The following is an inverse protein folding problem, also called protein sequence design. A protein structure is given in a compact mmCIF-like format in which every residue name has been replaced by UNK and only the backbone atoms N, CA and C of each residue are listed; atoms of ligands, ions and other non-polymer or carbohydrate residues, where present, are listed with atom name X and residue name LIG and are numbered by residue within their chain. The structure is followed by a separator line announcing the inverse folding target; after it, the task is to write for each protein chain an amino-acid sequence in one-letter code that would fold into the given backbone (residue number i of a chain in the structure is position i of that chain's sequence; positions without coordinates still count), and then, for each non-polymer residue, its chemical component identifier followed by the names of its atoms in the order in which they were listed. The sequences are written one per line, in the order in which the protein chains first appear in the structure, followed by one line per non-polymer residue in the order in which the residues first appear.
data_IF_763903391556
#
_entry.id   IF_763903391556
#
_cell.length_a   1.000
_cell.length_b   1.000
_cell.length_c   1.000
_cell.angle_alpha   90.00
_cell.angle_beta   90.00
_cell.angle_gamma   90.00
#
_symmetry.space_group_name_H-M   'P 1'
#
loop_
_entity.id
_entity.type
_entity.pdbx_description
1 polymer ?
#
# COMPACT_ATOMS: atom_id res chain seq x y z
N UNK A 1 76.38 21.21 6.83
CA UNK A 1 75.39 21.18 5.38
C UNK A 1 74.37 20.93 6.50
N UNK A 2 73.23 22.29 6.08
CA UNK A 2 72.00 22.54 6.88
C UNK A 2 70.60 21.69 5.69
N UNK A 3 70.05 21.27 6.44
CA UNK A 3 68.72 20.19 5.72
C UNK A 3 67.78 21.08 6.03
N UNK A 4 67.12 21.55 4.87
CA UNK A 4 65.59 22.11 5.21
C UNK A 4 64.51 20.99 5.01
N UNK A 5 63.42 20.93 6.06
CA UNK A 5 62.47 19.89 6.11
C UNK A 5 61.47 20.65 5.96
N UNK A 6 60.55 20.80 4.56
CA UNK A 6 59.59 21.44 3.84
C UNK A 6 58.15 20.34 4.39
N UNK A 7 57.41 20.36 5.73
CA UNK A 7 56.42 19.69 6.32
C UNK A 7 55.24 20.10 5.39
N UNK A 8 54.67 19.81 3.85
CA UNK A 8 53.56 20.12 3.74
C UNK A 8 52.22 19.34 4.30
N UNK A 9 51.17 20.22 5.37
CA UNK A 9 50.47 19.51 5.96
C UNK A 9 49.52 19.89 4.96
N UNK A 10 48.74 18.92 4.78
CA UNK A 10 47.53 18.70 3.68
C UNK A 10 46.24 18.68 4.51
N UNK A 11 45.61 20.20 4.96
CA UNK A 11 44.56 19.91 5.32
C UNK A 11 43.34 19.52 4.19
N UNK A 12 42.87 18.16 4.26
CA UNK A 12 41.90 17.76 3.58
C UNK A 12 40.57 18.44 4.59
N UNK A 13 39.90 19.58 3.46
CA UNK A 13 38.89 19.61 4.00
C UNK A 13 38.39 18.85 3.72
N UNK A 14 37.40 17.75 4.86
CA UNK A 14 35.99 17.10 4.71
C UNK A 14 34.99 18.13 4.85
N UNK A 15 34.65 18.33 3.76
CA UNK A 15 32.96 19.42 3.10
C UNK A 15 32.23 17.79 4.15
N UNK A 16 31.93 18.38 5.23
CA UNK A 16 30.31 17.63 6.26
C UNK A 16 29.21 17.83 5.04
N UNK A 17 28.96 16.61 3.93
CA UNK A 17 27.62 16.73 3.69
C UNK A 17 26.83 16.18 4.46
N UNK A 18 25.74 17.44 4.64
CA UNK A 18 24.58 17.64 5.26
C UNK A 18 23.81 16.33 5.00
N UNK A 19 23.94 14.95 5.90
CA UNK A 19 23.01 14.27 5.71
C UNK A 19 21.70 14.53 6.14
N UNK A 20 21.09 14.82 5.34
CA UNK A 20 19.73 15.56 5.93
C UNK A 20 18.75 14.33 6.21
N UNK A 21 18.89 14.39 7.42
CA UNK A 21 17.62 12.86 8.03
C UNK A 21 16.62 13.44 8.51
N UNK A 22 15.48 12.32 7.44
CA UNK A 22 13.87 12.77 7.46
C UNK A 22 13.18 11.64 7.84
N UNK A 23 11.78 12.12 8.72
CA UNK A 23 10.85 10.89 9.74
C UNK A 23 9.88 11.16 8.60
N UNK A 24 9.86 10.13 7.83
CA UNK A 24 8.07 9.86 6.98
C UNK A 24 7.38 9.66 7.72
N UNK A 25 5.53 10.18 7.65
CA UNK A 25 4.44 9.63 8.56
C UNK A 25 3.31 10.20 7.61
N UNK A 26 2.66 9.36 8.10
CA UNK A 26 1.30 9.11 7.55
C UNK A 26 0.29 10.61 8.19
N UNK A 27 -0.12 11.46 7.30
CA UNK A 27 -0.95 12.77 7.74
C UNK A 27 -2.07 12.64 7.22
N UNK A 28 -2.53 11.31 6.66
CA UNK A 28 -4.18 11.02 5.75
C UNK A 28 -4.89 12.61 6.68
N UNK A 29 -5.26 13.67 5.15
CA UNK A 29 -6.16 14.29 5.39
C UNK A 29 -7.49 13.97 4.17
N UNK A 30 -8.74 14.21 4.80
CA UNK A 30 -9.80 14.09 4.18
C UNK A 30 -10.36 12.55 3.68
N UNK A 31 -11.28 12.21 2.62
CA UNK A 31 -11.76 10.78 2.28
C UNK A 31 -10.59 10.07 1.98
N UNK A 32 -10.27 8.89 2.01
CA UNK A 32 -9.95 7.52 1.87
C UNK A 32 -10.34 7.28 0.39
N UNK A 33 -9.29 7.33 -0.28
CA UNK A 33 -9.80 6.85 -2.45
C UNK A 33 -8.79 6.29 -2.42
N UNK A 34 -9.76 5.02 -2.88
CA UNK A 34 -9.22 3.94 -3.40
C UNK A 34 -10.42 3.48 -4.97
N UNK A 35 -9.71 3.12 -5.99
CA UNK A 35 -10.11 2.77 -7.33
C UNK A 35 -9.60 1.28 -7.46
N UNK A 36 -9.68 0.43 -7.78
CA UNK A 36 -9.04 -0.76 -8.72
C UNK A 36 -10.43 -1.34 -9.77
N UNK A 37 -9.69 -1.50 -10.90
CA UNK A 37 -10.06 -2.01 -11.82
C UNK A 37 -9.29 -3.43 -12.57
N UNK A 38 -9.91 -4.14 -12.47
CA UNK A 38 -9.49 -5.96 -12.61
C UNK A 38 -10.28 -6.43 -13.79
N UNK A 39 -9.56 -6.96 -14.44
CA UNK A 39 -10.02 -7.62 -16.25
C UNK A 39 -9.39 -9.19 -15.86
N UNK A 40 -10.45 -10.07 -15.28
CA UNK A 40 -9.77 -11.55 -15.32
C UNK A 40 -10.49 -12.79 -16.32
N UNK A 41 -9.88 -13.62 -16.87
CA UNK A 41 -10.00 -14.37 -17.54
C UNK A 41 -10.21 -15.53 -16.41
N UNK A 42 -11.38 -15.94 -16.33
CA UNK A 42 -12.33 -17.40 -15.25
C UNK A 42 -12.28 -18.42 -16.26
N UNK A 43 -11.49 -19.22 -15.55
CA UNK A 43 -11.00 -21.19 -15.63
C UNK A 43 -11.51 -22.23 -14.83
N UNK A 44 -12.59 -22.82 -14.67
CA UNK A 44 -13.53 -23.39 -13.65
C UNK A 44 -13.06 -24.68 -14.35
N UNK A 45 -12.25 -25.64 -13.90
CA UNK A 45 -11.91 -26.68 -13.62
C UNK A 45 -11.32 -26.87 -15.08
N UNK A 46 -10.30 -26.07 -15.92
CA UNK A 46 -9.72 -25.83 -17.31
C UNK A 46 -10.40 -25.77 -17.78
N UNK A 47 -11.70 -25.29 -17.44
CA UNK A 47 -12.67 -25.04 -19.00
C UNK A 47 -12.98 -23.51 -18.68
N UNK A 48 -12.53 -22.34 -19.89
CA UNK A 48 -13.20 -21.01 -19.89
C UNK A 48 -14.58 -21.02 -19.69
N UNK A 49 -14.51 -20.35 -18.53
CA UNK A 49 -16.18 -19.87 -18.22
C UNK A 49 -16.73 -18.02 -18.57
N UNK A 50 -15.68 -17.15 -18.44
CA UNK A 50 -15.81 -15.48 -19.18
C UNK A 50 -14.98 -15.06 -18.73
N UNK A 51 -14.90 -13.77 -19.02
CA UNK A 51 -14.31 -12.75 -18.81
C UNK A 51 -14.77 -11.98 -17.79
N UNK A 52 -14.84 -11.57 -16.30
CA UNK A 52 -14.76 -10.83 -15.74
C UNK A 52 -14.33 -9.50 -15.49
N UNK A 53 -15.39 -8.40 -15.21
CA UNK A 53 -14.76 -6.87 -15.66
C UNK A 53 -15.32 -6.53 -14.55
N UNK A 54 -14.05 -5.66 -13.48
CA UNK A 54 -14.73 -5.25 -11.97
C UNK A 54 -14.15 -4.06 -12.07
N UNK A 55 -14.48 -3.05 -11.32
CA UNK A 55 -14.32 -1.68 -10.70
C UNK A 55 -15.32 -1.54 -9.62
N UNK A 56 -14.22 -1.34 -8.35
CA UNK A 56 -14.73 -1.04 -6.68
C UNK A 56 -13.79 0.67 -6.68
N UNK A 57 -14.90 0.98 -5.70
CA UNK A 57 -14.43 2.10 -5.34
C UNK A 57 -15.09 2.15 -3.81
N UNK A 58 -14.05 3.22 -3.66
CA UNK A 58 -14.35 3.52 -2.10
C UNK A 58 -15.24 5.12 -2.18
N UNK A 59 -16.02 4.75 -0.91
CA UNK A 59 -17.06 5.78 -0.04
C UNK A 59 -16.57 5.99 1.11
N UNK A 60 -15.24 6.12 1.54
CA UNK A 60 -15.01 5.98 2.80
C UNK A 60 -14.40 7.52 3.51
N UNK A 61 -15.06 7.78 4.53
CA UNK A 61 -14.77 9.23 4.94
C UNK A 61 -14.07 9.04 6.40
N UNK A 62 -13.15 10.44 7.08
CA UNK A 62 -12.47 10.04 7.99
C UNK A 62 -13.99 10.09 9.36
N UNK A 63 -13.37 10.19 10.45
CA UNK A 63 -14.24 9.99 11.37
C UNK A 63 -13.00 10.08 12.62
N UNK A 64 -14.12 10.60 13.95
CA UNK A 64 -13.39 11.19 15.16
C UNK A 64 -13.09 10.18 15.97
N UNK A 65 -11.39 10.30 16.82
CA UNK A 65 -11.17 8.82 16.90
C UNK A 65 -12.17 8.11 18.31
N UNK A 66 -12.29 7.00 18.35
CA UNK A 66 -13.15 6.54 19.05
C UNK A 66 -12.65 6.68 20.59
N UNK A 67 -13.68 6.36 21.62
CA UNK A 67 -13.08 5.71 23.38
C UNK A 67 -12.26 4.92 23.05
N UNK A 68 -11.39 5.61 23.68
CA UNK A 68 -9.95 4.68 23.92
C UNK A 68 -9.39 4.46 22.61
N UNK A 69 -9.25 5.28 21.67
CA UNK A 69 -8.15 5.07 20.41
C UNK A 69 -7.48 5.92 19.80
N UNK A 70 -6.07 5.79 19.62
CA UNK A 70 -5.15 6.73 19.37
C UNK A 70 -5.09 7.87 19.05
N UNK A 71 -5.29 9.27 19.41
CA UNK A 71 -5.38 10.56 18.72
C UNK A 71 -3.75 10.27 17.24
N UNK A 72 -2.88 9.35 17.27
CA UNK A 72 -1.77 9.99 16.37
C UNK A 72 -2.37 8.89 15.15
N UNK A 73 -3.51 8.21 15.40
CA UNK A 73 -4.28 7.15 14.69
C UNK A 73 -5.55 7.89 13.32
N UNK A 74 -5.42 7.65 12.31
CA UNK A 74 -6.53 8.13 11.48
C UNK A 74 -7.92 7.42 11.24
N UNK A 75 -8.95 7.12 11.78
CA UNK A 75 -9.98 6.61 11.47
C UNK A 75 -10.86 6.87 10.48
N UNK A 76 -11.36 6.31 9.74
CA UNK A 76 -12.09 5.87 8.43
C UNK A 76 -13.54 4.77 8.87
N UNK A 77 -14.42 5.15 8.32
CA UNK A 77 -15.45 4.15 7.87
C UNK A 77 -16.28 4.93 6.89
N UNK A 78 -17.03 3.52 6.00
CA UNK A 78 -18.19 3.90 4.85
C UNK A 78 -18.22 2.75 4.21
N UNK A 79 -18.23 2.73 2.90
CA UNK A 79 -18.44 1.43 2.02
C UNK A 79 -17.38 1.75 1.07
N UNK A 80 -17.01 0.67 0.34
CA UNK A 80 -16.61 0.09 -1.08
C UNK A 80 -17.89 -0.44 -1.90
N UNK A 81 -18.03 0.16 -3.00
CA UNK A 81 -18.77 0.16 -4.36
C UNK A 81 -18.35 -0.73 -5.17
N UNK A 82 -19.28 -1.56 -5.44
CA UNK A 82 -19.19 -2.72 -6.78
C UNK A 82 -19.36 -2.79 -8.11
N UNK A 83 -19.23 -2.21 -9.28
CA UNK A 83 -19.34 -2.51 -10.68
C UNK A 83 -18.74 -3.45 -10.86
N UNK A 84 -19.42 -4.93 -11.52
CA UNK A 84 -18.88 -5.67 -12.15
C UNK A 84 -20.03 -6.27 -13.02
N UNK A 85 -19.04 -6.65 -14.25
CA UNK A 85 -19.88 -7.67 -15.71
C UNK A 85 -19.42 -8.46 -16.07
N UNK A 86 -19.93 -9.23 -16.31
CA UNK A 86 -19.27 -10.76 -16.95
C UNK A 86 -19.64 -10.86 -17.98
N UNK A 87 -19.09 -10.63 -19.42
CA UNK A 87 -18.74 -11.12 -20.53
C UNK A 87 -18.83 -13.00 -20.96
N UNK A 88 -19.84 -13.46 -21.84
CA UNK A 88 -19.73 -14.66 -21.96
C UNK A 88 -21.00 -14.89 -23.36
N UNK A 89 -19.64 -15.71 -23.95
CA UNK A 89 -19.76 -15.08 -25.86
C UNK A 89 -20.03 -13.92 -26.15
N UNK A 90 -19.64 -13.01 -26.17
CA UNK A 90 -19.85 -11.52 -26.33
C UNK A 90 -21.21 -11.02 -26.07
N UNK A 91 -21.86 -11.45 -25.01
CA UNK A 91 -23.27 -11.03 -24.73
C UNK A 91 -22.96 -10.05 -23.54
N UNK A 92 -22.98 -8.64 -22.97
CA UNK A 92 -23.14 -8.64 -21.60
C UNK A 92 -23.82 -8.87 -20.75
N UNK A 93 -23.74 -9.57 -19.99
CA UNK A 93 -24.65 -9.94 -18.43
C UNK A 93 -24.63 -8.79 -17.61
N UNK A 94 -25.41 -7.80 -17.50
CA UNK A 94 -25.50 -6.59 -16.38
C UNK A 94 -24.14 -5.89 -16.08
N UNK A 95 -24.50 -4.27 -16.03
CA UNK A 95 -23.68 -2.94 -15.80
C UNK A 95 -24.93 -2.61 -14.55
N UNK A 96 -24.29 -3.05 -13.33
CA UNK A 96 -24.96 -2.48 -12.05
C UNK A 96 -23.91 -2.51 -10.85
N UNK A 97 -24.64 -1.23 -10.21
CA UNK A 97 -23.72 -1.52 -8.32
C UNK A 97 -24.12 -2.71 -8.23
N UNK A 98 -23.39 -3.89 -8.11
CA UNK A 98 -23.89 -4.88 -7.49
C UNK A 98 -23.50 -5.11 -5.76
N UNK A 99 -23.05 -4.22 -5.48
CA UNK A 99 -23.03 -4.47 -4.01
C UNK A 99 -22.35 -3.35 -3.19
N UNK A 100 -22.66 -2.95 -2.14
CA UNK A 100 -22.01 -2.43 -0.97
C UNK A 100 -21.65 -2.80 0.39
N UNK A 101 -20.34 -2.49 -0.09
CA UNK A 101 -19.46 -3.69 1.16
C UNK A 101 -19.63 -2.65 2.12
N UNK A 102 -19.37 -2.85 3.52
CA UNK A 102 -19.01 -1.42 4.55
C UNK A 102 -17.54 -1.35 5.10
N UNK A 103 -16.85 -1.31 4.94
CA UNK A 103 -15.61 -0.98 5.83
C UNK A 103 -14.86 0.12 6.89
N UNK A 104 -14.62 -0.51 8.00
CA UNK A 104 -14.16 0.63 8.96
C UNK A 104 -12.75 0.19 9.19
N UNK A 105 -11.40 1.09 9.46
CA UNK A 105 -10.35 0.82 9.27
C UNK A 105 -9.42 2.00 10.04
N UNK A 106 -8.32 1.63 10.49
CA UNK A 106 -7.78 2.87 11.25
C UNK A 106 -6.14 2.75 10.43
N UNK A 107 -5.50 4.11 9.90
CA UNK A 107 -4.33 3.82 9.62
C UNK A 107 -3.29 4.78 10.44
N UNK A 108 -1.97 4.34 10.75
CA UNK A 108 -1.52 4.58 12.31
C UNK A 108 -0.37 5.48 11.51
N UNK A 109 0.79 6.20 12.22
CA UNK A 109 1.18 7.16 11.32
C UNK A 109 2.54 6.74 10.40
N UNK A 110 3.11 5.35 10.69
CA UNK A 110 3.63 4.59 10.28
C UNK A 110 3.10 4.18 8.82
N UNK A 111 1.74 4.53 8.67
CA UNK A 111 1.02 4.04 6.74
C UNK A 111 0.64 2.43 7.51
N UNK A 112 0.44 1.74 8.60
CA UNK A 112 0.13 0.36 8.84
C UNK A 112 -1.75 0.74 8.66
N UNK A 113 -2.48 0.17 7.77
CA UNK A 113 -3.89 -0.16 8.33
C UNK A 113 -4.26 -1.50 8.78
N UNK A 114 -5.22 -0.62 10.07
CA UNK A 114 -5.75 -1.93 10.82
C UNK A 114 -7.15 -1.86 10.33
N UNK A 115 -7.96 -3.08 10.26
CA UNK A 115 -9.51 -3.22 9.97
C UNK A 115 -9.73 -3.53 11.11
N UNK A 116 -11.24 -2.26 11.56
CA UNK A 116 -11.82 -2.68 12.66
C UNK A 116 -12.90 -3.08 12.29
N UNK A 117 -13.21 -3.56 11.01
CA UNK A 117 -14.25 -3.74 10.70
C UNK A 117 -14.17 -4.72 9.28
N UNK A 118 -14.03 -6.17 9.36
CA UNK A 118 -13.59 -6.79 7.67
C UNK A 118 -14.20 -7.35 7.02
N UNK A 119 -14.39 -6.44 5.88
CA UNK A 119 -15.20 -7.33 4.92
C UNK A 119 -14.62 -7.49 3.79
N UNK A 120 -12.93 -8.07 3.61
CA UNK A 120 -12.10 -7.83 2.60
C UNK A 120 -11.80 -6.43 2.02
N UNK A 121 -12.29 -5.49 2.05
CA UNK A 121 -11.97 -3.74 1.56
C UNK A 121 -11.37 -3.14 2.42
N UNK A 122 -10.10 -2.49 1.97
CA UNK A 122 -9.57 -2.30 0.61
C UNK A 122 -8.85 -3.62 0.60
N UNK A 123 -8.73 -4.13 -0.35
CA UNK A 123 -8.11 -5.17 -1.13
C UNK A 123 -6.12 -5.36 -0.82
N UNK A 124 -6.14 -3.81 -1.22
CA UNK A 124 -4.73 -3.57 -0.50
C UNK A 124 -4.53 -2.80 0.65
N UNK A 125 -3.92 -3.36 1.88
CA UNK A 125 -3.18 -2.88 3.30
C UNK A 125 -2.16 -2.67 3.47
N UNK A 126 -1.67 -1.12 4.12
CA UNK A 126 -0.64 -1.12 4.75
C UNK A 126 0.56 -0.67 3.42
N UNK A 127 0.45 -0.19 2.43
CA UNK A 127 1.23 0.34 1.28
C UNK A 127 0.89 1.42 0.60
N UNK A 128 1.77 2.54 0.88
CA UNK A 128 2.89 2.18 1.42
C UNK A 128 3.14 2.27 2.97
N UNK A 129 3.92 1.66 3.39
CA UNK A 129 4.45 1.95 4.90
C UNK A 129 5.64 2.35 5.47
N UNK A 130 5.52 3.11 6.38
CA UNK A 130 6.56 4.02 6.90
C UNK A 130 7.40 3.66 8.26
N UNK A 131 9.15 3.44 8.33
CA UNK A 131 9.80 3.26 9.40
C UNK A 131 9.78 4.72 10.28
N UNK A 132 9.74 4.31 11.75
CA UNK A 132 9.64 5.14 12.80
C UNK A 132 10.90 5.77 12.91
N UNK A 133 11.64 5.13 12.01
CA UNK A 133 12.98 5.75 12.04
C UNK A 133 13.58 7.03 11.40
N UNK A 134 14.45 7.80 11.40
CA UNK A 134 14.99 8.76 10.55
C UNK A 134 15.81 8.41 9.37
N UNK A 135 15.54 8.86 8.18
CA UNK A 135 16.24 8.19 6.92
C UNK A 135 16.86 9.04 6.16
N UNK A 136 18.08 8.81 5.56
CA UNK A 136 18.81 9.38 4.78
C UNK A 136 18.44 8.82 2.98
N UNK A 137 19.07 9.19 2.03
CA UNK A 137 19.22 8.75 0.99
C UNK A 137 20.00 7.54 1.25
N UNK A 138 19.34 6.67 0.01
CA UNK A 138 20.22 5.08 0.21
C UNK A 138 19.89 4.13 1.40
N UNK A 139 18.83 4.84 2.34
CA UNK A 139 18.28 3.64 3.51
C UNK A 139 17.29 2.98 3.02
N UNK A 140 17.36 1.80 3.68
CA UNK A 140 16.35 0.77 3.31
C UNK A 140 15.44 0.37 4.12
N UNK A 141 14.46 0.17 4.70
CA UNK A 141 13.80 -0.33 5.47
C UNK A 141 12.72 -1.77 4.69
N UNK A 142 12.28 -2.57 5.47
CA UNK A 142 11.36 -3.48 5.33
C UNK A 142 9.81 -2.87 6.21
N UNK A 143 8.83 -3.22 5.25
CA UNK A 143 7.49 -3.47 6.13
C UNK A 143 6.41 -4.50 5.13
N UNK A 144 5.76 -4.84 6.12
CA UNK A 144 4.54 -5.78 5.90
C UNK A 144 3.22 -5.25 4.98
N UNK A 145 3.15 -5.60 3.67
CA UNK A 145 1.81 -5.35 3.86
C UNK A 145 0.67 -6.44 3.61
N UNK A 146 -0.56 -6.35 3.08
CA UNK A 146 -1.28 -7.52 3.05
C UNK A 146 -2.23 -7.19 1.40
N UNK A 147 -2.56 -8.11 0.86
CA UNK A 147 -3.32 -7.71 -0.16
C UNK A 147 -4.42 -9.40 -0.41
N UNK A 148 -5.97 -8.41 0.49
CA UNK A 148 -6.91 -9.48 0.68
C UNK A 148 -7.50 -10.38 -1.45
N UNK A 149 -7.75 -10.87 -1.66
CA UNK A 149 -8.32 -11.57 -2.25
C UNK A 149 -9.26 -12.42 -2.13
N UNK A 150 -10.60 -12.38 -2.93
CA UNK A 150 -11.73 -13.44 -2.96
C UNK A 150 -11.43 -13.79 -4.58
N UNK A 151 -11.82 -14.30 -5.05
CA UNK A 151 -11.65 -15.21 -6.27
C UNK A 151 -13.16 -15.50 -7.23
N UNK A 152 -13.47 -15.68 -6.09
CA UNK A 152 -15.07 -16.30 -5.98
C UNK A 152 -16.44 -15.05 -6.26
N UNK A 153 -15.85 -13.99 -5.83
CA UNK A 153 -17.02 -13.18 -5.45
C UNK A 153 -17.85 -13.01 -4.14
N UNK A 154 -17.56 -14.38 -3.24
CA UNK A 154 -18.17 -14.70 -2.48
C UNK A 154 -18.24 -14.20 -1.08
N UNK A 155 -17.46 -13.57 -0.96
CA UNK A 155 -17.53 -13.12 0.80
C UNK A 155 -16.30 -13.39 1.38
N UNK A 156 -16.06 -14.57 0.45
CA UNK A 156 -15.05 -15.42 1.08
C UNK A 156 -13.26 -15.12 0.72
N UNK A 157 -12.62 -14.47 1.58
CA UNK A 157 -11.16 -13.96 0.83
C UNK A 157 -10.53 -14.14 1.77
N UNK A 158 -9.16 -14.52 1.43
CA UNK A 158 -7.95 -14.91 1.90
C UNK A 158 -7.43 -13.27 2.42
N UNK A 159 -6.33 -13.60 3.16
CA UNK A 159 -5.18 -12.36 3.47
C UNK A 159 -4.09 -13.06 3.02
N UNK A 160 -3.71 -12.26 1.73
CA UNK A 160 -1.94 -12.92 1.02
C UNK A 160 -1.02 -12.27 1.63
N UNK A 161 0.52 -12.05 2.62
CA UNK A 161 1.13 -11.29 3.15
C UNK A 161 1.82 -10.99 1.93
N UNK A 162 2.48 -9.63 2.11
CA UNK A 162 3.33 -9.01 1.31
C UNK A 162 4.81 -8.51 2.02
N UNK A 163 5.72 -8.74 1.69
CA UNK A 163 6.75 -7.73 2.46
C UNK A 163 7.18 -7.31 1.25
N UNK A 164 7.84 -5.59 1.48
CA UNK A 164 8.29 -5.06 1.02
C UNK A 164 9.58 -4.37 1.64
N UNK A 165 10.63 -4.52 0.52
CA UNK A 165 12.04 -3.29 0.53
C UNK A 165 11.67 -2.09 0.00
N UNK A 166 11.60 -1.34 1.20
CA UNK A 166 11.63 0.55 0.18
C UNK A 166 13.43 0.84 0.35
N UNK A 167 13.42 1.40 -0.57
CA UNK A 167 14.79 2.56 -0.45
C UNK A 167 14.69 3.73 -1.02
N UNK A 168 15.30 4.60 0.02
CA UNK A 168 15.08 6.36 -0.48
C UNK A 168 15.76 6.63 -1.30
N UNK A 169 15.60 7.31 -2.30
CA UNK A 169 16.15 7.61 -3.73
C UNK A 169 16.94 8.76 -3.82
N UNK A 170 16.11 9.74 -3.65
CA UNK A 170 16.23 11.09 -3.19
C UNK A 170 15.03 12.16 -3.29
N UNK A 171 15.36 13.58 -3.61
CA UNK A 171 14.87 14.73 -3.12
C UNK A 171 14.18 14.87 -4.71
N UNK A 172 12.79 15.27 -5.10
CA UNK A 172 12.48 15.85 -6.66
C UNK A 172 11.69 16.71 -6.43
N UNK A 173 11.87 17.47 -7.14
CA UNK A 173 10.74 19.01 -7.42
C UNK A 173 9.59 18.36 -8.48
N UNK A 174 8.52 17.90 -8.04
CA UNK A 174 7.50 17.05 -8.89
C UNK A 174 6.10 17.75 -9.04
N UNK A 175 6.04 18.54 -10.21
CA UNK A 175 4.79 19.60 -9.83
C UNK A 175 5.25 20.83 -9.69
N UNK A 176 6.32 21.24 -9.48
CA UNK A 176 6.66 22.57 -8.41
C UNK A 176 6.30 22.05 -7.40
N UNK A 177 6.29 20.87 -6.45
CA UNK A 177 6.08 20.38 -5.12
C UNK A 177 7.74 19.59 -4.86
N UNK A 178 7.97 19.64 -3.62
CA UNK A 178 9.06 19.11 -3.18
C UNK A 178 8.49 17.68 -2.51
N UNK A 179 9.10 16.83 -2.80
CA UNK A 179 8.56 14.99 -2.66
C UNK A 179 9.52 14.56 -2.57
N UNK A 180 9.66 13.51 -2.08
CA UNK A 180 10.30 12.27 -1.79
C UNK A 180 10.21 11.34 -2.33
N UNK A 181 11.16 10.42 -2.93
CA UNK A 181 11.00 9.58 -4.23
C UNK A 181 11.65 7.88 -3.51
N UNK A 182 10.79 7.38 -3.68
CA UNK A 182 11.18 5.65 -2.69
C UNK A 182 10.85 4.94 -4.47
N UNK A 183 11.89 3.60 -3.70
CA UNK A 183 11.54 2.54 -4.84
C UNK A 183 11.09 1.89 -3.43
N UNK A 184 10.40 0.66 -4.32
CA UNK A 184 9.55 0.05 -3.10
C UNK A 184 9.57 -1.92 -4.10
N UNK A 185 9.95 -2.81 -3.34
CA UNK A 185 10.11 -4.17 -4.11
C UNK A 185 9.75 -4.88 -3.01
N UNK A 186 8.81 -5.74 -3.91
CA UNK A 186 8.17 -6.50 -2.98
C UNK A 186 7.76 -8.04 -3.34
N UNK A 187 7.69 -8.67 -2.47
CA UNK A 187 7.28 -10.07 -2.50
C UNK A 187 6.15 -10.80 -1.46
N UNK A 188 4.85 -11.51 -2.27
CA UNK A 188 4.23 -12.26 -1.89
C UNK A 188 4.67 -13.22 -1.65
N UNK A 189 4.57 -14.50 -0.80
CA UNK A 189 4.86 -15.56 -0.58
C UNK A 189 3.51 -16.70 0.12
N UNK A 190 2.95 -17.13 -1.15
CA UNK A 190 1.40 -18.13 -0.36
C UNK A 190 1.75 -19.13 -0.85
N UNK A 191 1.66 -20.67 0.24
CA UNK A 191 1.81 -21.40 0.23
C UNK A 191 0.84 -22.67 -1.09
N UNK A 192 1.84 -23.35 -1.42
CA UNK A 192 0.49 -24.77 -1.96
C UNK A 192 0.06 -25.69 -1.41
N UNK A 193 -0.11 -25.27 0.52
CA UNK A 193 -0.90 -26.26 1.36
C UNK A 193 -2.33 -25.41 1.32
N UNK A 194 -2.41 -24.43 1.30
CA UNK A 194 -3.54 -23.44 2.05
C UNK A 194 -4.91 -23.60 0.83
N UNK A 195 -5.62 -24.78 1.02
CA UNK A 195 -6.86 -25.23 0.12
C UNK A 195 -7.99 -24.40 0.84
N UNK A 196 -8.76 -23.56 0.29
CA UNK A 196 -10.14 -22.97 1.01
C UNK A 196 -11.12 -23.96 1.06
N UNK A 197 -11.59 -24.93 1.91
CA UNK A 197 -12.61 -25.83 1.47
C UNK A 197 -14.12 -25.04 1.51
N UNK A 198 -13.65 -23.91 2.42
CA UNK A 198 -15.05 -23.36 2.41
C UNK A 198 -15.59 -22.29 1.21
N UNK A 199 -14.67 -22.07 0.02
CA UNK A 199 -15.14 -21.80 -1.22
C UNK A 199 -15.98 -20.19 -1.16
#
# INVERSE_FOLDING_TARGET
MKKIFLSAVFFLFFQNAFCQNVLLKYNGSGSYVYIERTDVRRYDNGKYTGLVSREVRSFIAPTSVPSGGKFSDRYYDGSFFIDEATKRNSREVNLGINGAVPSSFKISSDGMLTMLVDNGYPFFRSFPSFTNQRISIGDKWQAKAERVVDPLNKGIFTKLPILVEYTYLKDELFHGEEVYVFSAQWATRYGISYWDFAG
#
